data_IF_289412341395
#
_entry.id   IF_289412341395
#
_cell.length_a   1.000
_cell.length_b   1.000
_cell.length_c   1.000
_cell.angle_alpha   90.00
_cell.angle_beta   90.00
_cell.angle_gamma   90.00
#
_symmetry.space_group_name_H-M   'P 1'
#
loop_
_entity.id
_entity.type
_entity.pdbx_description
1 polymer ?
#
# COMPACT_ATOMS: atom_id res chain seq x y z
N UNK A 1 18.64 -15.12 -2.72
CA UNK A 1 16.82 -14.78 -2.61
C UNK A 1 17.18 -13.61 -2.03
N UNK A 2 15.99 -12.90 -1.89
CA UNK A 2 16.15 -11.21 -0.93
C UNK A 2 16.09 -11.89 0.32
N UNK A 3 16.99 -11.69 1.26
CA UNK A 3 17.60 -11.11 2.42
C UNK A 3 16.70 -10.43 3.59
N UNK A 4 16.08 -9.12 2.74
CA UNK A 4 15.62 -8.08 3.43
C UNK A 4 15.00 -6.96 2.74
N UNK A 5 14.00 -6.46 3.22
CA UNK A 5 12.94 -5.16 2.77
C UNK A 5 13.67 -3.64 3.17
N UNK A 6 13.05 -2.75 2.31
CA UNK A 6 13.16 -1.33 2.78
C UNK A 6 12.29 -0.81 1.77
N UNK A 7 11.12 0.04 2.42
CA UNK A 7 10.05 0.84 1.59
C UNK A 7 10.78 2.61 2.18
N UNK A 8 10.65 3.35 1.17
CA UNK A 8 10.87 5.31 1.30
C UNK A 8 9.90 5.59 0.79
N UNK A 9 9.24 6.98 1.84
CA UNK A 9 8.00 7.29 0.76
C UNK A 9 8.36 9.28 0.46
N UNK A 10 7.65 9.41 -0.58
CA UNK A 10 8.13 11.00 -0.65
C UNK A 10 7.33 11.89 0.32
N UNK A 11 7.46 12.91 0.79
CA UNK A 11 7.16 13.77 1.73
C UNK A 11 5.33 13.72 1.83
N UNK A 12 5.21 13.60 0.08
CA UNK A 12 3.25 13.92 -0.11
C UNK A 12 3.00 12.89 0.04
N UNK A 13 3.47 11.58 0.36
CA UNK A 13 2.57 9.77 0.41
C UNK A 13 1.57 9.97 1.56
N UNK A 14 1.47 10.62 2.73
CA UNK A 14 0.81 10.50 3.54
C UNK A 14 -0.70 11.18 2.93
N UNK A 15 -0.26 12.18 2.71
CA UNK A 15 -1.35 13.52 1.67
C UNK A 15 -2.14 12.39 0.75
N UNK A 16 -0.79 12.09 -0.11
CA UNK A 16 -1.97 10.92 -1.11
C UNK A 16 -2.94 9.91 -0.89
N UNK A 17 -1.71 9.22 0.19
CA UNK A 17 -2.75 8.35 0.77
C UNK A 17 -4.14 8.24 1.37
N UNK A 18 -4.48 9.78 2.03
CA UNK A 18 -5.65 10.29 2.27
C UNK A 18 -6.70 10.43 1.68
N UNK A 19 -6.35 11.03 0.47
CA UNK A 19 -6.87 11.13 -0.87
C UNK A 19 -6.83 9.77 -1.61
N UNK A 20 -6.83 8.96 -1.96
CA UNK A 20 -7.26 7.62 -2.43
C UNK A 20 -8.35 6.95 -1.35
N UNK A 21 -7.89 6.76 0.24
CA UNK A 21 -8.39 6.07 0.91
C UNK A 21 -10.08 7.31 0.90
N UNK A 22 -9.83 8.19 0.57
CA UNK A 22 -11.42 9.22 0.81
C UNK A 22 -11.41 9.05 -0.83
N UNK A 23 -11.11 9.15 -1.68
CA UNK A 23 -11.91 8.82 -3.11
C UNK A 23 -12.42 7.56 -3.36
N UNK A 24 -11.96 6.43 -2.47
CA UNK A 24 -12.28 4.89 -2.68
C UNK A 24 -13.45 5.17 -1.78
N UNK A 25 -13.80 5.48 -0.77
CA UNK A 25 -14.80 5.82 0.12
C UNK A 25 -16.67 6.18 -0.86
N UNK A 26 -16.05 7.71 -1.04
CA UNK A 26 -16.72 8.00 -2.02
C UNK A 26 -17.45 7.12 -3.54
N UNK A 27 -16.30 6.61 -3.93
CA UNK A 27 -16.96 5.73 -4.98
C UNK A 27 -17.38 4.60 -4.82
N UNK A 28 -17.61 3.47 -3.18
CA UNK A 28 -18.06 2.58 -2.57
C UNK A 28 -18.90 3.35 -1.20
N UNK A 29 -19.94 4.19 -1.95
CA UNK A 29 -20.86 3.86 -0.83
C UNK A 29 -21.34 3.60 0.34
N UNK A 30 -21.49 3.40 1.82
CA UNK A 30 -21.94 2.58 2.28
C UNK A 30 -20.97 1.56 2.97
N UNK A 31 -19.37 2.04 2.50
CA UNK A 31 -18.49 1.28 3.08
C UNK A 31 -17.31 2.55 4.11
N UNK A 32 -16.46 1.55 4.99
CA UNK A 32 -15.87 2.57 6.00
C UNK A 32 -14.36 1.83 5.36
N UNK A 33 -13.26 2.67 4.90
CA UNK A 33 -12.24 1.59 4.72
C UNK A 33 -10.96 2.56 5.29
N UNK A 34 -10.05 2.14 5.47
CA UNK A 34 -9.06 2.16 5.91
C UNK A 34 -7.56 1.53 5.53
N UNK A 35 -6.26 2.39 5.28
CA UNK A 35 -5.03 2.00 5.12
C UNK A 35 -3.83 2.42 6.03
N UNK A 36 -3.00 1.54 5.75
CA UNK A 36 -1.80 1.95 6.35
C UNK A 36 -0.67 1.43 5.78
N UNK A 37 1.09 2.26 5.30
CA UNK A 37 2.35 1.38 4.89
C UNK A 37 3.16 1.87 5.57
N UNK A 38 3.95 0.85 5.81
CA UNK A 38 5.04 1.18 7.09
C UNK A 38 6.01 1.57 5.76
N UNK A 39 6.89 2.24 6.26
CA UNK A 39 8.26 2.83 6.15
C UNK A 39 9.41 2.84 6.97
N UNK A 40 10.53 2.35 6.23
CA UNK A 40 11.97 1.56 6.62
C UNK A 40 11.93 0.21 6.80
N UNK A 41 13.12 0.02 7.03
CA UNK A 41 13.63 -1.80 7.20
C UNK A 41 11.88 -2.91 7.79
N UNK A 42 12.06 -3.98 7.21
CA UNK A 42 11.13 -4.76 7.12
C UNK A 42 12.19 -6.19 7.11
N UNK A 43 11.58 -7.15 7.81
CA UNK A 43 12.19 -8.60 7.58
C UNK A 43 11.32 -9.30 6.49
N UNK A 44 11.40 -10.40 5.81
CA UNK A 44 10.82 -10.55 4.86
C UNK A 44 9.60 -11.59 6.00
N UNK A 45 8.88 -11.69 5.30
CA UNK A 45 7.48 -12.04 6.16
C UNK A 45 6.59 -11.43 6.51
N UNK A 46 7.05 -9.45 7.41
CA UNK A 46 6.29 -8.79 8.02
C UNK A 46 5.23 -8.22 6.51
N UNK A 47 4.21 -7.35 6.96
CA UNK A 47 3.24 -6.94 6.27
C UNK A 47 3.31 -5.18 6.29
N UNK A 48 3.88 -5.15 5.06
CA UNK A 48 4.01 -3.37 4.62
C UNK A 48 2.97 -2.94 4.26
N UNK A 49 1.82 -2.96 3.96
CA UNK A 49 0.64 -2.62 3.54
C UNK A 49 -0.64 -3.56 4.24
N UNK A 50 -1.05 -2.38 5.20
CA UNK A 50 -2.65 -3.35 5.61
C UNK A 50 -4.02 -2.12 5.17
N UNK A 51 -4.41 -2.78 4.89
CA UNK A 51 -5.83 -2.49 4.17
C UNK A 51 -7.21 -3.08 5.05
N UNK A 52 -7.94 -2.53 5.62
CA UNK A 52 -9.32 -2.55 6.13
C UNK A 52 -10.92 -2.24 5.48
N UNK A 53 -12.16 -2.64 5.59
CA UNK A 53 -13.32 -2.21 4.63
C UNK A 53 -14.09 -3.08 5.58
N UNK A 54 -14.95 -2.08 5.97
CA UNK A 54 -16.38 -2.59 6.63
C UNK A 54 -17.29 -2.34 5.78
N UNK A 55 -18.42 -3.33 5.30
CA UNK A 55 -19.60 -3.01 4.76
C UNK A 55 -20.72 -3.85 5.35
N UNK A 56 -22.19 -3.77 4.90
CA UNK A 56 -22.99 -3.91 4.99
C UNK A 56 -23.20 -5.62 4.77
N UNK A 57 -22.76 -5.99 3.58
CA UNK A 57 -22.36 -7.37 2.68
C UNK A 57 -20.87 -7.09 2.65
N UNK A 58 -20.62 -8.65 2.55
CA UNK A 58 -19.09 -8.80 1.95
C UNK A 58 -18.61 -8.55 0.59
N UNK A 59 -19.39 -8.84 -0.23
CA UNK A 59 -19.11 -8.37 -2.07
C UNK A 59 -18.91 -6.97 -1.75
N UNK A 60 -19.51 -5.78 -1.57
CA UNK A 60 -19.42 -4.39 -1.68
C UNK A 60 -17.85 -4.42 -0.58
N UNK A 61 -17.46 -5.06 0.47
CA UNK A 61 -16.30 -5.25 1.54
C UNK A 61 -15.43 -5.69 0.40
N UNK A 62 -15.52 -6.23 -0.12
CA UNK A 62 -14.58 -7.21 -1.15
C UNK A 62 -13.85 -6.22 -2.36
N UNK A 63 -14.93 -6.01 -3.10
CA UNK A 63 -14.65 -4.60 -4.18
C UNK A 63 -13.99 -3.33 -3.56
N UNK A 64 -14.27 -2.84 -2.79
CA UNK A 64 -13.86 -1.81 -2.04
C UNK A 64 -12.20 -2.18 -1.70
N UNK A 65 -12.31 -3.06 -1.27
CA UNK A 65 -10.85 -3.59 -0.35
C UNK A 65 -9.43 -3.69 -1.77
N UNK A 66 -10.06 -4.40 -2.45
CA UNK A 66 -9.43 -4.49 -3.86
C UNK A 66 -9.06 -3.48 -5.02
N UNK A 67 -10.15 -2.41 -4.70
CA UNK A 67 -9.79 -0.69 -5.74
C UNK A 67 -9.02 -0.26 -4.67
N UNK A 68 -9.27 -0.41 -3.32
CA UNK A 68 -8.32 0.22 -1.94
C UNK A 68 -6.94 -0.14 -2.88
N UNK A 69 -6.53 -1.28 -2.94
CA UNK A 69 -5.41 -1.55 -2.78
C UNK A 69 -4.38 -1.30 -3.71
N UNK A 70 -5.31 -1.65 -5.64
CA UNK A 70 -4.89 -1.18 -6.57
C UNK A 70 -4.46 0.46 -6.94
N UNK A 71 -5.12 1.34 -6.29
CA UNK A 71 -5.38 2.47 -6.12
C UNK A 71 -4.38 3.23 -5.39
N UNK A 72 -3.90 2.49 -4.50
CA UNK A 72 -2.74 2.99 -3.68
C UNK A 72 -1.38 2.64 -4.69
N UNK A 73 -0.98 1.21 -4.81
CA UNK A 73 -0.01 0.96 -5.71
C UNK A 73 0.03 1.47 -6.82
N UNK A 74 -1.15 2.30 -7.48
CA UNK A 74 -1.06 3.06 -8.61
C UNK A 74 -0.46 4.21 -8.29
N UNK A 75 -0.49 5.07 -7.11
CA UNK A 75 -1.01 6.24 -6.80
C UNK A 75 0.10 7.08 -5.85
N UNK A 76 -0.07 6.08 -4.70
CA UNK A 76 0.82 6.61 -3.64
C UNK A 76 2.24 6.68 -3.56
N UNK A 77 3.25 7.07 -3.65
CA UNK A 77 4.61 7.29 -3.53
C UNK A 77 5.49 6.87 -2.98
N UNK A 78 5.09 5.34 -2.47
CA UNK A 78 6.26 4.43 -1.80
C UNK A 78 6.67 3.90 -2.82
N UNK A 79 8.15 3.37 -2.44
CA UNK A 79 9.17 2.48 -3.56
C UNK A 79 10.01 1.44 -2.20
N UNK A 80 9.77 0.24 -2.67
CA UNK A 80 10.64 -0.70 -2.36
C UNK A 80 11.97 -1.47 -2.59
N UNK A 81 12.45 -0.99 -1.97
CA UNK A 81 13.94 -1.86 -1.85
C UNK A 81 14.32 -3.09 -1.94
N UNK A 82 14.57 -4.02 -2.35
CA UNK A 82 14.79 -5.39 -1.94
C UNK A 82 16.37 -5.61 -1.94
N UNK A 83 17.02 -6.35 -0.73
CA UNK A 83 18.69 -6.74 -0.58
C UNK A 83 18.85 -8.07 -0.31
N UNK A 84 19.77 -8.14 -1.64
CA UNK A 84 20.27 -10.05 -1.68
C UNK A 84 21.19 -10.25 -0.74
N UNK A 85 21.47 -11.77 -0.62
CA UNK A 85 22.82 -11.98 -0.03
C UNK A 85 23.75 -11.64 -0.18
N UNK A 86 24.25 -11.52 -1.41
CA UNK A 86 25.47 -10.84 -1.97
C UNK A 86 26.08 -9.58 -2.01
N UNK A 87 25.08 -8.76 -0.90
CA UNK A 87 25.00 -7.46 -1.42
C UNK A 87 24.49 -6.21 -2.08
N UNK A 88 23.67 -6.92 -3.58
CA UNK A 88 23.01 -6.39 -4.17
C UNK A 88 21.82 -5.80 -3.60
N UNK A 89 20.86 -4.92 -4.47
CA UNK A 89 19.88 -4.35 -3.94
C UNK A 89 19.33 -3.82 -5.36
N UNK A 90 18.18 -4.22 -5.43
CA UNK A 90 17.09 -3.89 -6.27
C UNK A 90 16.08 -2.88 -5.96
N UNK A 91 15.55 -1.87 -7.18
CA UNK A 91 14.35 -0.70 -6.13
C UNK A 91 13.55 -1.20 -7.10
N UNK A 92 12.25 -1.49 -6.56
CA UNK A 92 10.66 -1.30 -7.39
C UNK A 92 9.69 -0.38 -7.13
N UNK A 93 9.02 0.06 -7.83
CA UNK A 93 7.90 0.91 -8.34
C UNK A 93 8.52 2.37 -8.61
N UNK A 94 9.89 2.33 -8.94
CA UNK A 94 10.44 3.71 -9.87
C UNK A 94 9.79 4.56 -10.85
N UNK A 95 9.07 3.42 -11.98
CA UNK A 95 8.70 3.38 -13.33
C UNK A 95 7.75 3.85 -13.48
N UNK A 96 6.47 4.54 -12.12
CA UNK A 96 5.12 4.46 -12.08
C UNK A 96 4.79 6.20 -12.76
#
# INVERSE_FOLDING_TARGET
GVTGLAYSAHPSAAQVMAEVVAGTAREHPGTRVWAEHRIGALAVGDSALEVAVAAAHRTEAFAACSALVDRIKASVPIWKRESFADGQHTWVGLDA
#
